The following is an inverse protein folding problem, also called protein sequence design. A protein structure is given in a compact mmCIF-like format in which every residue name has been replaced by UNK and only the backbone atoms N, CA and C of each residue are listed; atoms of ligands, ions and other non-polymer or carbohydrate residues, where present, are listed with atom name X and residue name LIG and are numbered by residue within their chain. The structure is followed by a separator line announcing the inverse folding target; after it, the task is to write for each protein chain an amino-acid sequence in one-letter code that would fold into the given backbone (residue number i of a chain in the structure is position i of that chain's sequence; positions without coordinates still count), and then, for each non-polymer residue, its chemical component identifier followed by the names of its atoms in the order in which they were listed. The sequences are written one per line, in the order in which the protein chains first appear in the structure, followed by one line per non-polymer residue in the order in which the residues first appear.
data_IF_190805989671
#
_entry.id   IF_190805989671
#
_cell.length_a   1.000
_cell.length_b   1.000
_cell.length_c   1.000
_cell.angle_alpha   90.00
_cell.angle_beta   90.00
_cell.angle_gamma   90.00
#
_symmetry.space_group_name_H-M   'P 1'
#
loop_
_entity.id
_entity.type
_entity.pdbx_description
1 polymer ?
#
# COMPACT_ATOMS: atom_id res chain seq x y z
N UNK A 1 -0.87 1.55 -9.45
CA UNK A 1 -1.83 0.63 -8.20
C UNK A 1 -1.00 1.11 -6.84
N UNK A 2 -1.33 1.95 -5.72
CA UNK A 2 -1.10 3.00 -4.56
C UNK A 2 0.34 1.73 -4.07
N UNK A 3 -0.39 0.65 -3.75
CA UNK A 3 0.68 -0.55 -2.67
C UNK A 3 1.61 -0.73 -3.62
N UNK A 4 1.37 -1.07 -4.77
CA UNK A 4 3.04 -1.53 -5.51
C UNK A 4 3.38 -0.65 -5.60
N UNK A 5 3.23 0.59 -5.86
CA UNK A 5 4.59 1.98 -5.94
C UNK A 5 5.24 1.92 -3.99
N UNK A 6 4.46 1.84 -3.47
CA UNK A 6 4.95 2.16 -2.14
C UNK A 6 5.58 1.46 -1.82
N UNK A 7 5.46 -0.21 -2.01
CA UNK A 7 6.13 -1.32 -1.26
C UNK A 7 7.72 -1.29 -2.49
N UNK A 8 7.18 -1.07 -3.73
CA UNK A 8 7.96 -1.79 -4.27
C UNK A 8 7.62 -3.22 -5.07
N UNK A 9 6.59 -3.24 -4.89
CA UNK A 9 5.61 -4.59 -4.91
C UNK A 9 5.43 -4.63 -6.75
N UNK A 10 4.92 -6.07 -7.68
CA UNK A 10 4.06 -6.19 -8.55
C UNK A 10 2.90 -6.38 -8.73
N UNK A 11 2.25 -6.52 -9.45
CA UNK A 11 0.96 -7.02 -9.67
C UNK A 11 1.04 -8.58 -9.96
N UNK A 12 0.75 -9.66 -9.36
CA UNK A 12 1.03 -11.19 -9.68
C UNK A 12 0.58 -10.92 -10.90
N UNK A 13 0.64 -12.29 -11.82
CA UNK A 13 0.20 -12.86 -13.71
C UNK A 13 -1.39 -13.70 -13.16
N UNK A 14 -2.16 -12.91 -13.95
CA UNK A 14 -3.41 -13.47 -13.67
C UNK A 14 -3.70 -14.82 -13.98
N UNK A 15 -4.86 -15.21 -13.65
CA UNK A 15 -4.90 -16.98 -13.25
C UNK A 15 -4.62 -17.71 -14.84
N UNK A 16 -4.13 -18.59 -14.46
CA UNK A 16 -3.74 -19.95 -15.83
C UNK A 16 -5.11 -20.00 -16.53
N UNK A 17 -4.68 -19.96 -17.88
CA UNK A 17 -5.89 -19.82 -19.07
C UNK A 17 -6.02 -18.51 -19.07
N UNK A 18 -5.54 -17.25 -18.00
CA UNK A 18 -6.17 -15.76 -18.95
C UNK A 18 -4.88 -14.72 -19.84
N UNK A 19 -4.99 -14.28 -20.67
CA UNK A 19 -3.96 -13.46 -21.01
C UNK A 19 -4.05 -12.09 -20.15
N UNK A 20 -4.82 -11.50 -19.41
CA UNK A 20 -4.79 -10.42 -18.42
C UNK A 20 -5.69 -10.18 -17.08
N UNK A 21 -5.57 -9.71 -16.22
CA UNK A 21 -6.31 -9.61 -14.94
C UNK A 21 -8.07 -8.98 -15.64
N UNK A 22 -8.15 -8.18 -16.90
CA UNK A 22 -9.69 -7.59 -17.18
C UNK A 22 -10.17 -9.10 -18.26
N UNK A 23 -9.36 -9.59 -18.54
CA UNK A 23 -10.33 -11.18 -18.96
C UNK A 23 -10.81 -11.80 -17.97
N UNK A 24 -9.31 -12.20 -17.17
CA UNK A 24 -10.48 -12.99 -15.80
C UNK A 24 -11.12 -12.09 -15.49
N UNK A 25 -11.34 -10.98 -15.05
CA UNK A 25 -12.63 -10.33 -14.09
C UNK A 25 -13.80 -10.18 -14.81
N UNK A 26 -13.45 -10.16 -16.44
CA UNK A 26 -14.94 -10.13 -17.29
C UNK A 26 -15.35 -11.62 -16.85
N UNK A 27 -14.99 -13.07 -16.71
CA UNK A 27 -15.40 -14.11 -16.19
C UNK A 27 -16.40 -14.26 -15.12
N UNK A 28 -16.08 -13.14 -14.18
CA UNK A 28 -17.11 -13.23 -12.50
C UNK A 28 -18.12 -12.65 -12.88
N UNK A 29 -19.03 -13.01 -12.19
CA UNK A 29 -20.72 -12.54 -11.98
C UNK A 29 -20.42 -11.16 -12.01
N UNK A 30 -21.11 -10.06 -12.34
CA UNK A 30 -21.59 -8.69 -12.07
C UNK A 30 -20.70 -8.21 -11.26
N UNK A 31 -21.38 -8.86 -9.85
CA UNK A 31 -21.34 -8.40 -8.78
C UNK A 31 -19.95 -8.36 -7.84
N UNK A 32 -18.86 -9.41 -8.68
CA UNK A 32 -17.82 -9.44 -8.26
C UNK A 32 -16.91 -9.04 -9.19
N UNK A 33 -16.97 -8.35 -10.29
CA UNK A 33 -16.30 -7.79 -11.33
C UNK A 33 -15.46 -6.42 -10.52
N UNK A 34 -13.99 -6.43 -10.80
CA UNK A 34 -13.67 -5.00 -9.67
C UNK A 34 -13.76 -4.91 -8.42
N UNK A 35 -13.90 -6.06 -7.91
CA UNK A 35 -14.00 -6.66 -6.44
C UNK A 35 -13.08 -6.45 -5.43
N UNK A 36 -11.62 -7.06 -6.17
CA UNK A 36 -10.78 -7.88 -5.79
C UNK A 36 -9.10 -7.11 -6.64
N UNK A 37 -8.33 -7.27 -5.75
CA UNK A 37 -6.99 -7.41 -6.33
C UNK A 37 -5.78 -7.05 -5.92
N UNK A 38 -4.83 -8.04 -5.89
CA UNK A 38 -3.37 -8.12 -5.42
C UNK A 38 -2.25 -7.58 -5.60
N UNK A 39 -1.21 -7.30 -4.61
CA UNK A 39 0.06 -7.03 -4.90
C UNK A 39 0.93 -7.67 -4.23
N UNK A 40 2.07 -8.35 -5.04
CA UNK A 40 3.49 -9.24 -3.78
C UNK A 40 5.09 -8.99 -4.15
N UNK A 41 5.71 -9.18 -3.17
CA UNK A 41 6.92 -8.84 -3.80
C UNK A 41 7.75 -9.52 -5.30
N UNK A 42 8.22 -9.19 -5.71
CA UNK A 42 9.20 -9.54 -7.09
C UNK A 42 10.04 -10.78 -6.53
N UNK A 43 10.22 -10.72 -5.84
CA UNK A 43 11.66 -11.93 -5.26
C UNK A 43 10.31 -13.17 -4.43
N UNK A 44 9.34 -12.61 -4.62
CA UNK A 44 8.49 -13.62 -3.15
C UNK A 44 8.84 -13.47 -1.86
N UNK A 45 10.36 -12.73 -1.64
CA UNK A 45 10.45 -12.25 -0.28
C UNK A 45 9.26 -11.53 0.56
N UNK A 46 8.01 -11.33 1.12
CA UNK A 46 7.22 -10.81 1.88
C UNK A 46 5.87 -11.30 1.59
N UNK A 47 4.81 -10.86 2.32
CA UNK A 47 3.59 -10.97 2.65
C UNK A 47 3.23 -10.67 1.28
N UNK A 48 2.02 -11.41 0.50
CA UNK A 48 1.15 -11.15 -0.24
C UNK A 48 -0.02 -10.16 0.39
N UNK A 49 -0.15 -8.84 -0.41
CA UNK A 49 -1.44 -8.59 -0.12
C UNK A 49 -2.52 -8.21 -1.31
N UNK A 50 -3.68 -9.01 -0.26
CA UNK A 50 -5.06 -9.08 -0.94
C UNK A 50 -6.03 -8.27 -0.71
N UNK A 51 -6.62 -7.51 -1.32
CA UNK A 51 -7.44 -6.18 -1.68
C UNK A 51 -9.25 -6.70 -1.67
N UNK A 52 -10.30 -6.83 -0.96
CA UNK A 52 -11.18 -7.52 -1.32
C UNK A 52 -12.39 -6.26 -0.84
N UNK A 53 -13.10 -6.16 -2.02
CA UNK A 53 -14.34 -5.60 -1.62
C UNK A 53 -15.41 -6.60 -1.07
N UNK A 54 -15.97 -6.35 -0.30
CA UNK A 54 -16.84 -6.90 0.78
C UNK A 54 -18.05 -6.51 0.67
N UNK A 55 -19.28 -6.67 0.34
CA UNK A 55 -20.76 -6.25 0.89
C UNK A 55 -21.08 -5.78 1.92
N UNK A 56 -20.54 -6.06 3.00
CA UNK A 56 -20.82 -5.73 4.22
C UNK A 56 -20.15 -4.42 4.83
N UNK A 57 -21.15 -3.61 5.49
CA UNK A 57 -20.85 -2.42 6.14
C UNK A 57 -19.90 -2.70 7.27
N UNK A 58 -19.10 -1.66 7.12
CA UNK A 58 -18.01 -1.97 8.52
C UNK A 58 -18.82 -1.54 10.05
N UNK A 59 -18.60 -3.09 10.61
CA UNK A 59 -19.42 -3.31 11.77
C UNK A 59 -18.33 -2.95 12.87
N UNK A 60 -17.11 -3.25 12.73
CA UNK A 60 -15.88 -2.54 14.14
C UNK A 60 -15.13 -1.65 13.48
N UNK A 61 -14.11 -0.99 14.36
CA UNK A 61 -13.01 -0.64 14.26
C UNK A 61 -11.93 -1.40 13.80
N UNK A 62 -12.00 -2.11 12.57
CA UNK A 62 -10.49 -2.40 12.54
C UNK A 62 -9.38 -1.72 11.47
N UNK A 63 -8.19 -1.62 12.56
CA UNK A 63 -7.18 -0.65 11.62
C UNK A 63 -6.48 -1.60 10.97
N UNK A 64 -6.09 -1.68 10.31
CA UNK A 64 -4.18 -2.09 9.66
C UNK A 64 -3.39 -0.57 9.47
N UNK A 65 -2.42 -0.60 10.06
CA UNK A 65 -1.20 0.28 9.87
C UNK A 65 -0.09 -0.55 9.14
N UNK A 66 0.12 -0.19 8.02
CA UNK A 66 1.52 -0.76 7.23
C UNK A 66 2.40 0.55 7.52
N UNK A 67 3.76 -0.36 8.19
CA UNK A 67 4.99 0.48 8.21
C UNK A 67 5.74 0.13 7.44
N UNK A 68 6.30 1.45 6.73
CA UNK A 68 7.22 1.51 5.54
C UNK A 68 8.63 2.02 5.76
N UNK A 69 9.30 1.29 6.12
CA UNK A 69 10.87 1.86 6.76
C UNK A 69 11.59 2.24 5.30
N UNK A 70 12.26 3.31 5.62
CA UNK A 70 13.01 4.29 4.69
C UNK A 70 14.30 4.53 5.81
N UNK A 71 15.58 5.06 5.43
CA UNK A 71 16.69 5.22 5.87
C UNK A 71 16.90 4.50 7.17
N UNK A 72 17.15 3.11 6.87
CA UNK A 72 17.65 2.26 7.54
C UNK A 72 19.01 2.61 8.08
N UNK A 73 18.89 2.52 9.55
CA UNK A 73 20.29 2.64 10.65
C UNK A 73 20.73 4.29 10.43
N UNK A 74 19.82 5.35 9.69
CA UNK A 74 20.08 6.50 9.47
C UNK A 74 19.16 7.40 11.41
N UNK A 75 19.57 8.24 12.11
CA UNK A 75 19.25 9.04 12.92
C UNK A 75 19.47 10.41 13.04
N UNK A 76 18.78 10.89 13.67
CA UNK A 76 18.67 12.47 13.66
C UNK A 76 18.10 13.37 12.41
N UNK A 77 18.81 14.27 12.03
CA UNK A 77 18.37 15.38 11.20
C UNK A 77 18.48 14.41 9.27
N UNK A 78 19.46 12.84 9.27
CA UNK A 78 19.69 12.83 8.15
C UNK A 78 18.19 11.51 7.86
N UNK A 79 17.56 10.89 9.05
CA UNK A 79 16.58 10.10 9.26
C UNK A 79 15.47 11.08 9.01
N UNK A 80 15.51 12.24 9.35
CA UNK A 80 14.42 13.10 9.11
C UNK A 80 13.73 13.43 7.59
N UNK A 81 15.27 13.82 6.88
CA UNK A 81 15.54 13.91 5.11
C UNK A 81 15.57 13.21 4.94
N UNK A 82 15.48 11.88 4.96
CA UNK A 82 14.99 10.55 4.10
C UNK A 82 13.67 10.29 4.36
N UNK A 83 13.10 10.47 5.47
CA UNK A 83 11.38 10.53 5.53
C UNK A 83 10.63 11.50 4.60
N UNK A 84 11.39 12.53 4.98
CA UNK A 84 10.69 14.02 3.80
C UNK A 84 10.60 13.98 2.52
N UNK A 85 11.93 13.20 2.12
CA UNK A 85 11.88 12.70 0.64
C UNK A 85 11.20 11.41 0.59
N UNK A 86 10.42 10.67 1.28
CA UNK A 86 9.79 9.78 1.00
C UNK A 86 8.28 10.05 1.15
N UNK A 87 8.22 10.97 2.15
CA UNK A 87 6.68 11.41 2.20
C UNK A 87 6.48 12.56 1.05
N UNK A 88 7.07 12.74 0.29
CA UNK A 88 6.66 13.92 -1.03
C UNK A 88 6.78 13.19 -1.74
N UNK A 89 7.16 12.37 -2.29
CA UNK A 89 7.42 11.11 -3.03
C UNK A 89 5.53 9.93 -2.66
N UNK A 90 5.35 9.80 -1.82
CA UNK A 90 3.93 9.32 -1.68
C UNK A 90 3.01 9.87 -1.72
N UNK A 91 2.93 11.50 -1.29
CA UNK A 91 2.01 12.50 -1.56
C UNK A 91 1.50 12.61 -2.81
N UNK A 92 3.06 13.08 -3.76
CA UNK A 92 2.53 12.43 -5.35
C UNK A 92 1.80 11.63 -5.79
N UNK A 93 2.02 10.38 -5.44
CA UNK A 93 1.31 9.31 -5.74
C UNK A 93 -0.42 8.84 -4.76
N UNK A 94 -0.88 10.25 -3.88
CA UNK A 94 -1.95 10.42 -3.63
C UNK A 94 -2.31 10.13 -2.03
N UNK A 95 -0.95 10.27 -1.38
CA UNK A 95 -1.12 9.77 0.44
C UNK A 95 -1.30 11.06 0.96
N UNK A 96 -1.70 11.35 2.11
CA UNK A 96 -1.79 12.50 3.08
C UNK A 96 -0.81 12.40 4.03
N UNK A 97 -0.15 13.44 4.76
CA UNK A 97 0.98 13.27 5.41
C UNK A 97 -0.05 13.82 6.43
N UNK A 98 -0.06 13.30 7.38
CA UNK A 98 -0.46 12.86 8.94
C UNK A 98 0.01 14.20 9.47
N UNK A 99 1.46 13.47 10.11
CA UNK A 99 2.37 14.03 11.05
C UNK A 99 3.54 13.64 11.05
N UNK A 100 5.28 14.27 11.56
CA UNK A 100 5.74 13.77 11.04
C UNK A 100 6.81 13.82 12.68
N UNK A 101 7.07 12.85 13.20
CA UNK A 101 7.30 12.34 14.30
C UNK A 101 9.13 12.52 14.59
N UNK A 102 9.82 13.38 14.43
CA UNK A 102 11.19 13.72 14.48
C UNK A 102 11.75 12.85 16.20
N UNK A 103 12.84 12.01 15.81
CA UNK A 103 13.24 11.26 17.07
C UNK A 103 15.04 11.53 17.17
N UNK A 104 15.40 11.58 18.39
CA UNK A 104 17.17 12.38 18.28
C UNK A 104 17.76 10.96 18.66
N UNK A 105 17.28 9.71 19.45
CA UNK A 105 18.09 8.67 19.80
C UNK A 105 17.37 7.30 19.05
N UNK A 106 15.95 7.27 18.19
CA UNK A 106 15.44 6.42 17.66
C UNK A 106 15.31 6.64 16.71
N UNK A 107 14.72 5.67 15.70
CA UNK A 107 14.20 5.97 14.24
C UNK A 107 13.67 7.07 14.32
N UNK A 108 13.32 8.08 13.56
CA UNK A 108 11.78 8.87 12.85
C UNK A 108 10.81 8.14 12.40
N UNK A 109 9.93 8.74 12.54
CA UNK A 109 8.78 8.58 11.76
C UNK A 109 7.87 9.33 11.14
N UNK A 110 7.25 9.11 10.11
CA UNK A 110 6.31 9.83 9.34
C UNK A 110 5.05 8.91 9.38
N UNK A 111 3.58 9.40 9.84
CA UNK A 111 2.68 8.59 9.71
C UNK A 111 1.71 9.45 8.85
N UNK A 112 1.25 8.27 7.78
CA UNK A 112 0.63 8.96 6.46
C UNK A 112 -0.90 8.35 6.24
N UNK A 113 -1.33 8.62 5.75
CA UNK A 113 -2.58 7.64 5.23
C UNK A 113 -3.09 7.62 3.85
N UNK A 114 -3.78 7.03 3.54
CA UNK A 114 -4.22 6.97 1.87
C UNK A 114 -5.71 7.31 2.34
N UNK A 115 -5.83 8.32 0.66
CA UNK A 115 -7.86 8.57 0.97
C UNK A 115 -8.16 7.45 -0.36
N UNK A 116 -9.46 7.10 1.14
CA UNK A 116 -10.19 6.39 1.43
C UNK A 116 -10.95 5.88 0.09
N UNK A 117 -10.28 4.61 -0.40
CA UNK A 117 -10.75 4.19 -1.58
C UNK A 117 -12.44 4.40 -1.74
N UNK A 118 -12.97 4.64 -0.74
CA UNK A 118 -14.66 4.84 -0.55
C UNK A 118 -15.37 5.72 -1.63
N UNK A 119 -15.12 6.04 -2.13
CA UNK A 119 -15.27 7.69 -3.67
C UNK A 119 -15.58 6.48 -4.68
#
# INVERSE_FOLDING_TARGET
MFWCAVLGYVIPPPPPGFDSWADFDRTLPQERQGSMFACEAPSGSGPRLFFQRVPESKVVKNRLHLDVRVGAGLIGQECVEALEAECARLVALGAIRVRLLPAYRSPCMCEMTELDLAT
#
